data_IF_736130879540
#
_entry.id   IF_736130879540
#
_cell.length_a   1.000
_cell.length_b   1.000
_cell.length_c   1.000
_cell.angle_alpha   90.00
_cell.angle_beta   90.00
_cell.angle_gamma   90.00
#
_symmetry.space_group_name_H-M   'P 1'
#
loop_
_entity.id
_entity.type
_entity.pdbx_description
1 polymer ?
#
# COMPACT_ATOMS: atom_id res chain seq x y z
N UNK A 1 -32.90 3.00 -12.54
CA UNK A 1 -31.89 3.33 -12.46
C UNK A 1 -31.41 4.35 -11.17
N UNK A 2 -30.83 4.42 -10.91
CA UNK A 2 -29.95 5.38 -10.00
C UNK A 2 -29.31 6.30 -10.37
N UNK A 3 -28.95 7.68 -10.51
CA UNK A 3 -27.93 8.41 -11.48
C UNK A 3 -26.94 8.08 -10.40
N UNK A 4 -26.07 8.35 -11.21
CA UNK A 4 -24.25 8.51 -11.13
C UNK A 4 -24.11 9.49 -9.69
N UNK A 5 -24.83 10.57 -9.94
CA UNK A 5 -24.70 11.63 -8.95
C UNK A 5 -25.23 11.44 -7.10
N UNK A 6 -26.67 10.02 -7.66
CA UNK A 6 -26.99 9.56 -6.39
C UNK A 6 -26.08 8.63 -5.75
N UNK A 7 -24.92 7.79 -6.75
CA UNK A 7 -24.08 7.06 -6.15
C UNK A 7 -22.85 7.84 -5.35
N UNK A 8 -22.33 8.77 -5.65
CA UNK A 8 -21.82 9.76 -5.23
C UNK A 8 -21.69 10.43 -3.90
N UNK A 9 -23.30 10.64 -4.12
CA UNK A 9 -24.06 11.42 -2.73
C UNK A 9 -23.61 10.25 -1.64
N UNK A 10 -24.02 9.07 -1.90
CA UNK A 10 -24.33 8.01 -1.03
C UNK A 10 -22.93 7.85 -0.84
N UNK A 11 -21.94 7.75 -1.16
CA UNK A 11 -20.44 7.42 -1.09
C UNK A 11 -19.78 7.83 0.06
N UNK A 12 -20.25 9.31 -0.33
CA UNK A 12 -20.05 10.72 0.55
C UNK A 12 -20.47 10.62 1.95
N UNK A 13 -21.16 9.85 2.36
CA UNK A 13 -22.22 10.32 3.58
C UNK A 13 -21.52 8.64 3.93
N UNK A 14 -21.38 8.04 3.59
CA UNK A 14 -20.87 6.61 4.08
C UNK A 14 -19.14 6.80 4.41
N UNK A 15 -18.40 7.51 3.52
CA UNK A 15 -17.45 7.83 3.87
C UNK A 15 -17.59 8.59 5.16
N UNK A 16 -18.12 9.46 5.57
CA UNK A 16 -18.10 10.60 6.09
C UNK A 16 -18.60 9.79 7.67
N UNK A 17 -19.25 8.68 7.53
CA UNK A 17 -19.77 8.27 8.76
C UNK A 17 -18.78 7.00 9.19
N UNK A 18 -17.95 6.05 8.20
CA UNK A 18 -16.81 5.84 8.67
C UNK A 18 -15.63 6.61 9.42
N UNK A 19 -15.40 7.68 8.84
CA UNK A 19 -14.09 8.20 9.39
C UNK A 19 -14.63 9.08 11.06
N UNK A 20 -15.76 9.10 11.13
CA UNK A 20 -16.10 9.30 12.46
C UNK A 20 -16.21 8.27 13.57
N UNK A 21 -15.88 7.20 13.09
CA UNK A 21 -15.55 6.06 14.20
C UNK A 21 -13.99 6.46 14.53
N UNK A 22 -13.98 6.19 15.49
CA UNK A 22 -12.53 5.96 16.23
C UNK A 22 -11.78 4.51 16.03
N UNK A 23 -11.21 4.40 15.12
CA UNK A 23 -10.16 3.39 14.41
C UNK A 23 -8.59 3.17 14.37
N UNK A 24 -8.38 4.19 15.17
CA UNK A 24 -6.57 4.44 15.26
C UNK A 24 -6.47 2.97 15.91
N UNK A 25 -5.58 2.44 15.29
CA UNK A 25 -4.86 1.13 15.65
C UNK A 25 -2.62 1.59 15.77
N UNK A 26 -2.03 1.32 16.71
CA UNK A 26 -2.61 0.57 18.07
C UNK A 26 -3.85 1.95 18.74
N UNK A 27 -4.83 1.30 20.33
CA UNK A 27 -4.66 -0.25 20.12
C UNK A 27 -5.31 -1.08 19.34
N UNK A 28 -6.63 -0.11 18.28
CA UNK A 28 -7.68 -0.40 17.32
C UNK A 28 -8.66 -0.51 18.21
N UNK A 29 -10.21 -0.30 17.67
CA UNK A 29 -11.14 -0.06 18.30
C UNK A 29 -12.62 -0.64 16.86
N UNK A 30 -11.94 -1.21 15.92
CA UNK A 30 -13.14 -1.38 14.63
C UNK A 30 -14.35 -1.86 14.81
N UNK A 31 -14.96 -2.66 16.20
CA UNK A 31 -15.89 -3.28 16.23
C UNK A 31 -17.49 -2.14 15.72
N UNK A 32 -17.41 -1.23 16.50
CA UNK A 32 -18.51 0.00 16.21
C UNK A 32 -18.57 -0.04 14.28
N UNK A 33 -17.57 0.50 13.98
CA UNK A 33 -17.08 0.62 13.05
C UNK A 33 -17.72 -0.61 11.88
N UNK A 34 -17.63 -2.03 11.95
CA UNK A 34 -17.79 -3.00 11.31
C UNK A 34 -18.93 -3.47 11.25
N UNK A 35 -19.58 -3.39 12.81
CA UNK A 35 -21.27 -3.43 12.81
C UNK A 35 -22.12 -2.64 11.97
N UNK A 36 -21.78 -1.75 12.25
CA UNK A 36 -22.42 -0.71 11.55
C UNK A 36 -22.35 -0.94 10.07
N UNK A 37 -21.02 -0.83 8.96
CA UNK A 37 -20.64 -1.39 7.96
C UNK A 37 -21.49 -2.76 7.66
N UNK A 38 -21.57 -3.84 8.55
CA UNK A 38 -22.65 -5.04 8.42
C UNK A 38 -23.83 -4.36 8.28
N UNK A 39 -24.78 -3.86 9.31
CA UNK A 39 -25.82 -3.15 8.96
C UNK A 39 -26.23 -2.74 7.56
N UNK A 40 -25.16 -1.96 7.43
CA UNK A 40 -25.75 -0.98 6.26
C UNK A 40 -25.26 -1.69 5.09
N UNK A 41 -24.61 -2.80 4.95
CA UNK A 41 -24.95 -3.92 3.71
C UNK A 41 -26.06 -5.35 3.82
N UNK A 42 -26.58 -5.47 5.02
CA UNK A 42 -27.60 -6.27 5.20
C UNK A 42 -28.94 -5.29 5.11
N UNK A 43 -28.80 -4.05 4.83
CA UNK A 43 -29.79 -3.37 4.44
C UNK A 43 -30.46 -3.54 3.35
N UNK A 44 -29.38 -3.77 2.53
CA UNK A 44 -29.06 -3.48 1.10
C UNK A 44 -29.44 -4.98 0.59
N UNK A 45 -29.27 -6.08 1.46
CA UNK A 45 -29.52 -7.46 0.78
C UNK A 45 -29.06 -8.57 0.82
N UNK A 46 -27.02 -7.96 1.05
CA UNK A 46 -26.08 -8.88 1.47
C UNK A 46 -26.14 -9.73 2.35
N UNK A 47 -25.22 -10.85 2.39
CA UNK A 47 -25.35 -11.98 2.97
C UNK A 47 -24.09 -11.71 4.27
N UNK A 48 -24.00 -11.13 5.78
CA UNK A 48 -23.14 -10.71 5.92
C UNK A 48 -22.69 -11.57 7.36
N UNK A 49 -21.22 -11.65 7.52
CA UNK A 49 -20.74 -12.07 8.60
C UNK A 49 -19.51 -11.59 9.53
N UNK A 50 -19.35 -11.64 10.76
CA UNK A 50 -18.50 -10.94 11.50
C UNK A 50 -17.45 -12.09 12.14
N UNK A 51 -16.39 -11.75 11.93
CA UNK A 51 -15.41 -12.97 12.17
C UNK A 51 -13.92 -12.26 13.18
N UNK A 52 -13.85 -12.90 13.87
CA UNK A 52 -12.81 -12.40 14.78
C UNK A 52 -11.77 -13.46 14.81
N UNK A 53 -10.45 -12.52 15.31
CA UNK A 53 -9.53 -13.42 15.78
C UNK A 53 -9.69 -13.74 17.25
N UNK A 54 -8.34 -13.50 18.21
CA UNK A 54 -8.67 -13.57 19.79
C UNK A 54 -9.34 -12.60 20.33
N UNK A 55 -9.64 -11.23 19.56
CA UNK A 55 -9.79 -9.82 20.19
C UNK A 55 -10.94 -9.39 19.22
N UNK A 56 -12.03 -9.61 20.50
CA UNK A 56 -14.04 -9.14 19.75
C UNK A 56 -14.09 -8.16 19.41
N UNK A 57 -13.33 -7.52 20.27
CA UNK A 57 -13.49 -5.91 19.83
C UNK A 57 -12.97 -5.23 18.49
N UNK A 58 -12.64 -6.92 17.80
CA UNK A 58 -11.74 -6.07 16.10
C UNK A 58 -12.23 -7.40 15.13
N UNK A 59 -13.36 -7.44 14.98
CA UNK A 59 -13.96 -8.36 13.65
C UNK A 59 -13.59 -7.68 12.87
N UNK A 60 -13.23 -8.83 11.68
CA UNK A 60 -13.09 -8.56 10.20
C UNK A 60 -14.89 -8.88 9.58
N UNK A 61 -14.89 -8.10 8.96
CA UNK A 61 -16.71 -8.16 7.82
C UNK A 61 -16.44 -8.73 6.89
N UNK A 62 -16.86 -9.92 6.50
CA UNK A 62 -17.54 -10.21 5.25
C UNK A 62 -18.51 -10.14 4.73
N UNK A 63 -19.08 -9.61 3.22
CA UNK A 63 -20.17 -9.68 2.95
C UNK A 63 -20.43 -10.12 1.83
N UNK A 64 -21.42 -10.49 1.28
CA UNK A 64 -20.83 -11.40 -0.14
C UNK A 64 -22.56 -11.16 -0.84
N UNK A 65 -22.35 -11.54 -2.23
CA UNK A 65 -23.72 -11.27 -3.26
C UNK A 65 -23.32 -12.96 -3.98
N UNK A 66 -24.19 -13.50 -3.88
CA UNK A 66 -24.05 -14.85 -4.51
C UNK A 66 -24.67 -15.08 -5.67
N UNK A 67 -24.00 -15.69 -6.67
CA UNK A 67 -25.37 -16.25 -8.15
C UNK A 67 -25.23 -17.53 -7.65
N UNK A 68 -25.72 -17.82 -9.35
CA UNK A 68 -26.37 -19.40 -9.35
C UNK A 68 -25.24 -20.07 -9.82
N UNK A 69 -25.07 -20.91 -7.98
CA UNK A 69 -23.70 -22.41 -8.77
C UNK A 69 -22.10 -21.95 -8.40
N UNK A 70 -21.15 -22.60 -8.56
CA UNK A 70 -20.03 -22.17 -8.91
C UNK A 70 -19.63 -21.76 -9.74
N UNK A 71 -18.53 -20.24 -9.18
CA UNK A 71 -17.85 -19.33 -10.83
C UNK A 71 -16.90 -19.01 -9.81
N UNK A 72 -16.54 -17.78 -10.33
CA UNK A 72 -14.84 -17.15 -10.28
C UNK A 72 -15.50 -16.58 -9.18
N UNK A 73 -14.97 -15.76 -8.10
CA UNK A 73 -15.11 -15.15 -6.85
C UNK A 73 -14.12 -13.48 -7.14
N UNK A 74 -15.11 -12.74 -7.31
CA UNK A 74 -14.45 -11.69 -6.89
C UNK A 74 -14.36 -10.52 -5.69
N UNK A 75 -13.23 -10.31 -4.82
CA UNK A 75 -13.36 -10.12 -4.10
C UNK A 75 -12.42 -8.13 -3.50
N UNK A 76 -13.44 -7.80 -3.08
CA UNK A 76 -13.07 -6.86 -2.35
C UNK A 76 -12.18 -6.52 -1.31
N UNK A 77 -11.49 -5.97 -1.22
CA UNK A 77 -10.04 -5.72 -0.11
C UNK A 77 -10.39 -4.33 0.67
N UNK A 78 -10.83 -4.14 1.93
CA UNK A 78 -10.38 -3.06 2.41
C UNK A 78 -10.31 -2.87 3.38
N UNK A 79 -9.27 -2.45 4.63
CA UNK A 79 -9.14 -1.75 5.61
C UNK A 79 -9.95 -0.77 6.30
N UNK A 80 -10.43 -0.80 7.70
CA UNK A 80 -10.75 0.49 8.24
C UNK A 80 -10.31 0.70 9.20
N UNK A 81 -9.31 0.22 10.18
CA UNK A 81 -8.11 1.10 11.23
C UNK A 81 -7.85 1.99 10.22
N UNK A 82 -7.05 2.84 11.06
CA UNK A 82 -5.85 4.21 10.47
C UNK A 82 -4.95 4.40 11.86
N UNK A 83 -4.23 4.81 11.25
CA UNK A 83 -2.67 5.11 11.75
C UNK A 83 -3.64 6.88 12.82
N UNK A 84 -2.53 7.05 13.77
CA UNK A 84 -3.13 8.06 14.57
C UNK A 84 -2.95 9.48 13.41
N UNK A 85 -4.05 10.63 14.13
CA UNK A 85 -3.73 11.83 13.79
C UNK A 85 -4.07 12.75 15.11
N UNK A 86 -3.09 13.51 15.26
CA UNK A 86 -3.36 15.07 16.54
C UNK A 86 -3.61 15.75 15.44
N UNK A 87 -5.17 16.08 16.57
CA UNK A 87 -6.47 17.35 15.84
C UNK A 87 -5.43 18.91 15.77
N UNK A 88 -4.22 18.91 16.78
CA UNK A 88 -3.53 20.18 16.60
C UNK A 88 -2.75 20.69 15.17
N UNK A 89 -2.20 19.80 14.33
CA UNK A 89 -1.79 19.80 13.14
C UNK A 89 -2.24 19.77 12.11
N UNK A 90 -3.78 19.29 12.17
CA UNK A 90 -4.72 19.85 10.95
C UNK A 90 -5.71 21.35 11.12
N UNK A 91 -6.01 21.60 9.71
CA UNK A 91 -6.65 22.06 9.32
C UNK A 91 -8.04 22.27 9.88
N UNK A 92 -8.51 21.01 9.74
CA UNK A 92 -10.07 20.67 9.96
C UNK A 92 -9.92 19.45 10.74
N UNK A 93 -11.17 19.56 11.76
CA UNK A 93 -10.82 18.21 12.84
C UNK A 93 -11.12 17.02 12.07
N UNK A 94 -9.94 15.72 12.04
CA UNK A 94 -9.77 14.90 11.22
C UNK A 94 -10.74 13.79 11.51
N UNK A 95 -11.37 13.76 12.32
CA UNK A 95 -12.84 13.15 12.51
C UNK A 95 -13.96 13.61 12.41
N UNK A 96 -14.09 14.19 11.82
CA UNK A 96 -15.54 15.58 11.33
C UNK A 96 -16.16 14.53 10.15
N UNK A 97 -15.03 13.82 9.38
CA UNK A 97 -15.84 13.58 7.88
C UNK A 97 -16.39 14.58 7.00
N UNK A 98 -15.93 15.89 7.11
CA UNK A 98 -16.45 16.93 6.64
C UNK A 98 -16.47 17.30 5.36
N UNK A 99 -16.91 17.78 4.40
CA UNK A 99 -16.75 18.24 3.19
C UNK A 99 -16.17 19.96 3.13
N UNK A 100 -14.87 20.33 2.65
CA UNK A 100 -14.59 21.42 2.41
C UNK A 100 -14.04 21.76 1.31
N UNK A 101 -14.35 22.87 0.86
CA UNK A 101 -13.44 22.68 -0.63
C UNK A 101 -13.72 21.91 -1.77
N UNK A 102 -14.65 21.26 -1.81
CA UNK A 102 -14.53 19.92 -2.94
C UNK A 102 -13.96 18.71 -2.55
N UNK A 103 -13.20 18.66 -1.13
CA UNK A 103 -13.03 17.16 -0.82
C UNK A 103 -13.47 17.06 0.60
N UNK A 104 -13.51 15.79 1.03
CA UNK A 104 -13.67 15.16 2.29
C UNK A 104 -12.42 15.16 3.13
N UNK A 105 -12.21 15.86 4.17
CA UNK A 105 -11.24 15.57 4.82
C UNK A 105 -11.25 14.78 6.19
N UNK A 106 -10.30 13.92 6.77
CA UNK A 106 -10.31 12.95 7.57
C UNK A 106 -9.19 12.05 7.61
N UNK A 107 -9.02 11.66 8.88
CA UNK A 107 -8.08 10.39 8.92
C UNK A 107 -8.86 9.49 8.52
N UNK A 108 -8.32 8.44 7.26
CA UNK A 108 -8.94 7.66 6.51
C UNK A 108 -9.70 7.87 5.04
N UNK A 109 -9.29 9.47 4.56
CA UNK A 109 -9.97 9.89 3.27
C UNK A 109 -9.52 9.04 2.76
N UNK A 110 -8.05 9.14 2.76
CA UNK A 110 -7.62 8.30 1.29
C UNK A 110 -6.50 6.85 1.89
N UNK A 111 -6.57 7.20 3.23
CA UNK A 111 -5.81 5.56 3.27
C UNK A 111 -6.83 4.84 4.38
N UNK A 112 -7.79 3.78 4.50
CA UNK A 112 -8.36 3.52 3.19
C UNK A 112 -9.73 3.35 3.40
N UNK A 113 -10.36 4.36 3.90
CA UNK A 113 -12.10 4.40 4.34
C UNK A 113 -12.53 4.72 2.98
N UNK A 114 -12.16 5.33 1.89
CA UNK A 114 -12.72 5.89 0.88
C UNK A 114 -13.21 5.13 0.18
N UNK A 115 -12.03 3.68 0.01
CA UNK A 115 -12.27 3.00 -0.96
C UNK A 115 -13.01 1.81 -0.42
N UNK A 116 -13.37 1.79 1.28
CA UNK A 116 -14.18 0.85 2.15
C UNK A 116 -15.75 1.37 1.51
N UNK A 117 -15.66 2.64 1.63
CA UNK A 117 -16.96 3.40 1.55
C UNK A 117 -17.87 3.18 -0.05
N UNK A 118 -16.51 3.22 -1.06
CA UNK A 118 -16.82 3.23 -2.42
C UNK A 118 -17.72 1.76 -2.54
N UNK A 119 -16.60 0.49 -2.50
CA UNK A 119 -16.57 -0.89 -2.86
C UNK A 119 -18.16 -1.14 -2.05
N UNK A 120 -18.57 -0.54 -0.48
CA UNK A 120 -19.58 -0.75 -0.08
C UNK A 120 -21.07 -0.17 -0.61
N UNK A 121 -20.75 1.14 -1.13
CA UNK A 121 -21.62 1.57 -2.09
C UNK A 121 -22.49 0.97 -3.06
N UNK A 122 -21.29 0.23 -3.84
CA UNK A 122 -21.06 0.07 -5.15
C UNK A 122 -21.91 -1.57 -4.87
N UNK A 123 -21.76 -2.21 -3.71
CA UNK A 123 -22.06 -3.67 -3.84
C UNK A 123 -23.68 -3.78 -3.01
N UNK A 124 -23.83 -2.37 -2.77
CA UNK A 124 -25.59 -1.84 -1.84
C UNK A 124 -26.03 -1.76 -3.05
N UNK A 125 -26.16 -0.83 -4.19
CA UNK A 125 -26.10 -0.19 -5.10
C UNK A 125 -26.74 -1.45 -6.07
N UNK A 126 -25.57 -2.32 -6.63
CA UNK A 126 -25.80 -3.73 -7.47
C UNK A 126 -26.92 -4.80 -6.91
N UNK A 127 -27.15 -4.95 -5.51
CA UNK A 127 -27.93 -5.81 -4.86
C UNK A 127 -29.25 -4.96 -5.01
N UNK A 128 -29.58 -3.84 -4.96
CA UNK A 128 -30.72 -3.02 -4.69
C UNK A 128 -31.56 -2.72 -5.98
N UNK A 129 -30.91 -2.58 -7.06
CA UNK A 129 -31.00 -3.07 -8.29
C UNK A 129 -31.54 -4.24 -8.80
N UNK A 130 -31.34 -5.21 -8.40
CA UNK A 130 -31.54 -6.65 -8.57
C UNK A 130 -30.50 -7.22 -9.41
N UNK A 131 -29.30 -6.82 -9.12
CA UNK A 131 -28.34 -7.38 -9.95
C UNK A 131 -27.87 -8.30 -9.00
N UNK A 132 -27.38 -9.71 -9.52
CA UNK A 132 -26.88 -10.57 -9.07
C UNK A 132 -25.34 -11.01 -10.02
N UNK A 133 -24.39 -11.81 -9.63
CA UNK A 133 -23.51 -12.65 -10.46
C UNK A 133 -24.40 -13.62 -10.89
N UNK A 134 -24.18 -14.16 -12.25
CA UNK A 134 -24.54 -15.37 -13.40
C UNK A 134 -24.51 -16.57 -12.41
N UNK A 135 -23.00 -16.51 -12.17
CA UNK A 135 -22.29 -17.36 -11.68
C UNK A 135 -21.22 -17.03 -10.40
N UNK A 136 -20.68 -18.03 -9.60
CA UNK A 136 -19.86 -17.34 -8.78
C UNK A 136 -19.97 -16.91 -7.51
N UNK A 137 -19.44 -15.34 -7.18
CA UNK A 137 -19.55 -14.65 -6.01
C UNK A 137 -18.83 -12.89 -6.08
N UNK A 138 -19.48 -12.21 -5.64
CA UNK A 138 -19.26 -11.00 -5.22
C UNK A 138 -18.78 -11.20 -3.81
N UNK A 139 -17.63 -10.49 -3.68
CA UNK A 139 -17.29 -10.61 -1.71
C UNK A 139 -16.62 -9.53 -1.11
N UNK A 140 -17.02 -8.66 -0.57
CA UNK A 140 -16.48 -7.77 0.08
C UNK A 140 -15.88 -8.00 1.29
N UNK A 141 -14.51 -8.32 1.77
CA UNK A 141 -13.80 -8.04 3.10
C UNK A 141 -12.68 -7.14 3.49
N UNK A 142 -14.03 -6.36 5.04
CA UNK A 142 -13.75 -5.30 5.17
C UNK A 142 -12.87 -6.06 6.77
N UNK A 143 -11.47 -5.38 6.41
CA UNK A 143 -9.97 -6.57 7.58
C UNK A 143 -9.82 -5.04 8.35
N UNK A 144 -9.20 -5.85 10.02
CA UNK A 144 -8.55 -4.72 10.72
C UNK A 144 -7.48 -5.27 10.69
N UNK A 145 -6.38 -4.30 11.40
CA UNK A 145 -5.25 -4.61 11.39
C UNK A 145 -3.73 -4.36 10.45
N UNK A 146 -4.36 -3.92 9.62
CA UNK A 146 -3.57 -3.72 8.62
C UNK A 146 -2.33 -2.64 8.45
N UNK A 147 -2.73 -1.43 9.39
CA UNK A 147 -1.73 -0.58 9.52
C UNK A 147 -0.80 -1.24 10.98
N UNK A 148 -0.97 -2.12 11.43
CA UNK A 148 0.27 -2.74 11.90
C UNK A 148 0.44 -4.13 11.67
N UNK A 149 0.22 -4.60 9.85
CA UNK A 149 0.72 -5.82 9.77
C UNK A 149 -0.28 -7.00 9.28
N UNK A 150 -1.49 -6.43 9.38
CA UNK A 150 -2.34 -7.34 9.19
C UNK A 150 -2.93 -8.51 9.68
N UNK A 151 -1.68 -8.73 11.40
CA UNK A 151 -2.18 -10.29 11.59
C UNK A 151 -3.28 -10.76 12.38
N UNK A 152 -4.13 -9.74 12.85
CA UNK A 152 -5.56 -10.16 12.92
C UNK A 152 -7.00 -9.57 12.41
N UNK A 153 -6.25 -9.62 10.64
CA UNK A 153 -6.75 -9.26 9.63
C UNK A 153 -6.83 -10.00 8.76
N UNK A 154 -6.28 -9.75 7.48
CA UNK A 154 -5.93 -10.41 6.60
C UNK A 154 -5.39 -11.41 6.36
N UNK A 155 -4.32 -11.67 7.34
CA UNK A 155 -3.28 -12.91 7.86
C UNK A 155 -4.03 -13.99 8.16
N UNK A 156 -5.24 -13.68 9.39
CA UNK A 156 -5.70 -14.50 10.47
C UNK A 156 -6.78 -15.23 9.33
N UNK A 157 -7.39 -14.33 8.54
CA UNK A 157 -8.68 -14.98 7.64
C UNK A 157 -7.70 -15.32 6.50
N UNK A 158 -6.83 -15.85 5.98
CA UNK A 158 -6.67 -16.08 4.71
C UNK A 158 -5.64 -17.72 5.18
N UNK A 159 -5.30 -17.93 6.66
CA UNK A 159 -4.71 -18.67 7.50
C UNK A 159 -5.88 -19.68 8.10
N UNK A 160 -6.72 -19.01 8.78
CA UNK A 160 -7.86 -19.87 9.80
C UNK A 160 -9.12 -19.85 9.48
N UNK A 161 -9.11 -18.67 8.17
CA UNK A 161 -10.60 -18.80 7.69
C UNK A 161 -10.41 -18.95 5.82
N UNK A 162 -9.91 -19.74 5.59
CA UNK A 162 -9.72 -19.90 4.38
C UNK A 162 -10.74 -20.12 3.19
N UNK A 163 -11.70 -20.88 3.68
CA UNK A 163 -13.00 -20.83 3.11
C UNK A 163 -13.99 -19.26 3.24
N UNK A 164 -13.61 -18.56 4.11
CA UNK A 164 -14.38 -16.92 3.77
C UNK A 164 -13.04 -16.15 2.91
N UNK A 165 -12.10 -16.59 3.11
CA UNK A 165 -11.26 -15.14 2.04
C UNK A 165 -11.33 -16.18 0.95
N UNK A 166 -10.93 -17.26 0.65
CA UNK A 166 -10.77 -17.32 -0.73
C UNK A 166 -11.40 -16.07 -2.10
N UNK A 167 -10.87 -16.01 -2.33
CA UNK A 167 -10.84 -14.98 -4.11
C UNK A 167 -10.12 -15.85 -5.27
N UNK A 168 -10.72 -15.49 -6.28
CA UNK A 168 -9.88 -15.91 -7.78
C UNK A 168 -9.30 -14.03 -7.84
N UNK A 169 -9.54 -13.21 -8.04
CA UNK A 169 -9.36 -12.23 -8.15
C UNK A 169 -9.79 -10.88 -7.16
N UNK A 170 -9.00 -10.10 -6.73
CA UNK A 170 -8.87 -8.97 -5.68
C UNK A 170 -8.96 -7.89 -5.99
N UNK A 171 -9.25 -7.20 -5.53
CA UNK A 171 -9.15 -5.55 -5.31
C UNK A 171 -9.14 -4.85 -4.25
N UNK A 172 -7.86 -4.09 -4.37
CA UNK A 172 -7.11 -3.65 -2.51
C UNK A 172 -6.51 -1.95 -3.08
N UNK A 173 -6.09 -1.92 -2.31
CA UNK A 173 -5.30 -0.65 -2.43
C UNK A 173 -3.89 -0.54 -2.89
N UNK A 174 -3.29 0.45 -3.31
CA UNK A 174 -1.78 0.97 -3.60
C UNK A 174 -1.89 1.50 -5.15
N UNK A 175 -2.73 2.02 -6.03
CA UNK A 175 -2.58 2.10 -7.36
C UNK A 175 -4.20 2.72 -7.44
N UNK A 176 -4.39 3.44 -8.75
CA UNK A 176 -5.95 3.87 -9.44
C UNK A 176 -5.31 5.64 -9.31
N UNK A 177 -4.98 5.88 -8.55
CA UNK A 177 -5.14 7.37 -8.66
C UNK A 177 -3.70 8.06 -10.10
N UNK A 178 -4.34 9.22 -10.62
CA UNK A 178 -4.12 9.35 -12.15
C UNK A 178 -2.98 9.85 -12.09
N UNK A 179 -1.58 9.55 -12.85
CA UNK A 179 -0.43 9.69 -13.27
C UNK A 179 0.21 10.73 -14.55
N UNK A 180 -0.63 12.24 -14.22
CA UNK A 180 0.25 12.67 -15.19
C UNK A 180 1.57 12.98 -15.66
N UNK A 181 1.80 12.47 -17.08
CA UNK A 181 3.16 12.38 -17.44
C UNK A 181 3.27 12.82 -19.29
N UNK A 182 3.84 13.80 -19.19
CA UNK A 182 3.72 14.80 -20.32
C UNK A 182 1.80 15.30 -20.64
N UNK A 183 1.64 14.80 -21.61
CA UNK A 183 0.02 14.61 -22.08
C UNK A 183 -0.74 13.66 -22.09
N UNK A 184 0.14 12.73 -21.15
CA UNK A 184 -0.42 11.25 -21.08
C UNK A 184 -1.15 11.20 -19.82
N UNK A 185 -2.04 10.26 -19.59
CA UNK A 185 -2.58 10.28 -18.19
C UNK A 185 -2.74 8.85 -17.76
N UNK A 186 -2.02 8.73 -17.30
CA UNK A 186 -1.94 6.77 -16.71
C UNK A 186 -2.26 6.68 -15.26
N UNK A 187 -2.55 5.59 -15.05
CA UNK A 187 -3.48 4.74 -14.32
C UNK A 187 -3.05 3.63 -13.33
N UNK A 188 -1.99 3.89 -12.58
CA UNK A 188 -1.46 2.66 -11.80
C UNK A 188 -2.23 1.57 -11.50
N UNK A 189 -1.94 0.29 -12.02
CA UNK A 189 -2.50 -1.08 -11.42
C UNK A 189 -0.97 -1.22 -10.54
N UNK A 190 -1.63 -1.42 -9.14
CA UNK A 190 -0.26 -2.32 -8.22
C UNK A 190 -0.36 -3.95 -8.77
N UNK A 191 0.46 -4.20 -9.10
CA UNK A 191 0.59 -5.74 -9.40
C UNK A 191 1.46 -6.95 -8.50
N UNK A 192 2.00 -5.52 -7.98
CA UNK A 192 3.05 -6.52 -7.13
C UNK A 192 3.58 -5.06 -6.00
N UNK A 193 4.23 -5.90 -5.10
CA UNK A 193 4.90 -5.34 -3.60
C UNK A 193 6.25 -5.36 -3.26
N UNK A 194 7.05 -4.99 -3.18
CA UNK A 194 8.78 -4.91 -2.45
C UNK A 194 8.11 -5.64 -0.90
N UNK A 195 9.46 -6.59 -0.84
CA UNK A 195 9.41 -7.30 0.53
C UNK A 195 10.67 -6.39 1.32
N UNK A 196 11.07 -6.35 2.60
CA UNK A 196 11.30 -5.82 3.38
C UNK A 196 12.72 -6.61 3.99
N UNK A 197 13.64 -6.14 4.28
CA UNK A 197 14.87 -6.96 4.86
C UNK A 197 15.61 -6.31 5.80
N UNK A 198 15.32 -5.84 6.95
CA UNK A 198 16.30 -5.43 8.07
C UNK A 198 17.24 -5.61 8.58
N UNK A 199 18.18 -4.73 8.72
CA UNK A 199 20.01 -5.26 9.38
C UNK A 199 20.21 -4.07 10.01
N UNK A 200 21.58 -4.42 10.79
CA UNK A 200 21.77 -3.44 11.78
C UNK A 200 23.80 -3.50 10.84
N UNK A 201 24.21 -2.35 11.03
CA UNK A 201 25.68 -2.00 11.19
C UNK A 201 26.62 -1.76 12.17
N UNK A 202 27.29 -2.63 12.75
CA UNK A 202 27.97 -2.62 13.86
C UNK A 202 29.46 -2.37 13.80
N UNK A 203 29.82 -1.23 14.55
CA UNK A 203 31.41 -0.69 14.64
C UNK A 203 31.74 -1.19 16.17
N UNK A 204 32.78 -1.70 16.29
CA UNK A 204 33.78 -1.78 17.76
C UNK A 204 35.12 -1.01 17.41
N UNK A 205 35.22 -0.35 18.59
CA UNK A 205 37.05 0.42 18.85
C UNK A 205 37.06 0.28 20.13
N UNK A 206 37.76 1.14 20.53
CA UNK A 206 38.35 1.14 22.19
C UNK A 206 37.63 2.36 22.78
N UNK A 207 37.18 2.21 23.87
CA UNK A 207 36.74 3.49 25.12
C UNK A 207 37.89 4.34 25.56
N UNK A 208 37.67 5.69 25.45
CA UNK A 208 38.37 6.28 26.17
C UNK A 208 37.86 8.16 26.76
N UNK A 209 39.08 8.58 27.14
CA UNK A 209 38.55 9.65 28.05
C UNK A 209 38.30 11.12 26.63
N UNK A 210 37.43 11.63 26.81
CA UNK A 210 36.97 12.34 25.55
C UNK A 210 38.50 13.95 25.51
N UNK A 211 38.44 13.87 26.27
CA UNK A 211 39.89 15.17 26.06
C UNK A 211 40.94 14.73 25.76
N UNK A 212 41.21 13.08 25.57
CA UNK A 212 42.75 12.62 24.56
C UNK A 212 42.50 11.26 23.83
N UNK A 213 41.55 11.97 22.26
CA UNK A 213 41.21 10.93 21.28
C UNK A 213 42.06 10.60 21.00
N UNK A 214 43.27 10.78 21.10
CA UNK A 214 44.19 9.95 19.80
C UNK A 214 44.47 8.54 20.73
N UNK A 215 44.05 8.34 22.11
CA UNK A 215 44.37 7.27 23.12
C UNK A 215 43.52 6.29 23.06
N UNK A 216 42.12 6.75 22.35
CA UNK A 216 41.06 5.55 22.13
C UNK A 216 40.52 5.46 20.69
N UNK A 217 39.80 4.45 19.96
CA UNK A 217 39.31 4.26 18.92
C UNK A 217 37.76 4.06 19.03
N UNK A 218 37.31 5.51 18.07
CA UNK A 218 36.15 5.72 18.27
C UNK A 218 35.04 4.93 17.22
N UNK A 219 34.32 4.00 17.58
CA UNK A 219 33.38 3.73 17.17
C UNK A 219 32.57 4.03 16.28
N UNK A 220 31.59 5.57 17.09
CA UNK A 220 31.24 5.93 15.94
C UNK A 220 31.74 6.37 14.73
N UNK A 221 32.70 7.32 14.47
CA UNK A 221 33.25 7.87 13.37
C UNK A 221 33.56 6.53 12.51
N UNK A 222 33.88 5.22 13.04
CA UNK A 222 33.74 4.22 11.88
C UNK A 222 32.50 4.04 11.00
N UNK A 223 31.69 4.00 11.87
CA UNK A 223 30.04 4.32 11.05
C UNK A 223 29.75 4.84 9.78
N UNK A 224 30.58 6.41 9.79
CA UNK A 224 30.06 7.67 9.34
C UNK A 224 30.37 7.18 7.81
N UNK A 225 31.54 6.30 7.38
CA UNK A 225 31.45 6.23 5.53
C UNK A 225 30.43 5.35 5.13
N UNK A 226 30.10 4.31 5.97
CA UNK A 226 29.02 3.05 5.28
C UNK A 226 27.67 3.48 5.73
N UNK A 227 27.12 4.59 6.75
CA UNK A 227 25.91 5.45 6.44
C UNK A 227 25.83 6.81 5.65
N UNK A 228 26.49 7.33 5.08
CA UNK A 228 26.98 8.16 4.16
C UNK A 228 26.38 7.09 2.63
N UNK A 229 27.00 6.27 2.64
CA UNK A 229 27.04 4.99 1.18
C UNK A 229 25.96 4.37 1.63
N UNK A 230 24.90 3.84 2.47
CA UNK A 230 23.97 3.48 2.39
C UNK A 230 22.58 4.39 1.94
N UNK A 231 22.71 5.76 2.52
CA UNK A 231 22.08 6.46 3.45
C UNK A 231 21.71 7.36 1.66
N UNK A 232 23.00 7.37 0.70
CA UNK A 232 23.16 8.67 -0.29
C UNK A 232 23.42 7.59 -1.89
N UNK A 233 24.12 6.92 -1.37
CA UNK A 233 24.36 5.72 -2.59
C UNK A 233 23.26 4.93 -3.31
N UNK A 234 23.23 5.16 -4.40
CA UNK A 234 22.25 4.02 -5.29
C UNK A 234 22.94 2.40 -5.29
N UNK A 235 22.22 1.42 -4.63
CA UNK A 235 22.14 0.30 -4.95
C UNK A 235 22.45 -0.11 -6.93
N UNK A 236 22.73 -0.73 -7.55
CA UNK A 236 22.57 -1.26 -8.91
C UNK A 236 21.19 -1.56 -8.66
N UNK A 237 20.60 -1.66 -10.29
CA UNK A 237 19.02 -2.02 -10.72
C UNK A 237 18.74 -3.65 -10.64
N UNK A 238 18.00 -4.25 -9.99
CA UNK A 238 17.16 -5.33 -10.00
C UNK A 238 16.06 -5.39 -10.79
N UNK A 239 15.64 -4.93 -12.04
CA UNK A 239 14.80 -4.93 -12.68
C UNK A 239 13.63 -6.67 -12.89
N UNK A 240 12.52 -6.22 -11.90
CA UNK A 240 11.71 -7.09 -12.35
C UNK A 240 10.60 -7.03 -13.33
N UNK A 241 9.76 -8.02 -13.63
CA UNK A 241 9.23 -7.96 -14.97
C UNK A 241 7.91 -6.59 -14.64
N UNK A 242 7.20 -6.69 -13.45
CA UNK A 242 6.42 -5.52 -12.97
C UNK A 242 7.07 -4.13 -13.27
N UNK A 243 8.04 -4.10 -12.83
CA UNK A 243 9.55 -2.88 -12.97
C UNK A 243 9.65 -2.82 -14.81
N UNK A 244 9.75 -3.55 -15.44
CA UNK A 244 10.13 -3.70 -16.98
C UNK A 244 8.61 -3.67 -17.38
N UNK A 245 7.47 -4.05 -17.19
CA UNK A 245 6.32 -3.67 -17.93
C UNK A 245 5.64 -1.70 -17.60
N UNK A 246 6.31 -1.42 -16.44
CA UNK A 246 6.34 0.00 -16.32
C UNK A 246 6.82 0.72 -16.80
N UNK A 247 8.21 0.55 -17.44
CA UNK A 247 8.99 1.31 -18.15
C UNK A 247 8.81 1.40 -19.66
N UNK A 248 8.43 -0.12 -20.52
CA UNK A 248 7.43 -0.51 -21.59
C UNK A 248 6.65 0.76 -21.70
N UNK A 249 5.74 0.37 -20.69
CA UNK A 249 4.63 1.58 -20.82
C UNK A 249 4.79 2.82 -20.73
N UNK A 250 6.05 3.17 -20.08
CA UNK A 250 6.71 4.80 -20.29
C UNK A 250 7.31 4.82 -21.90
N UNK A 251 7.63 3.83 -22.58
CA UNK A 251 8.09 3.89 -24.00
C UNK A 251 9.74 4.10 -23.19
N UNK A 252 10.02 3.28 -22.49
CA UNK A 252 11.51 4.08 -21.99
C UNK A 252 12.33 1.96 -22.08
N UNK A 253 13.63 2.15 -22.44
CA UNK A 253 14.18 1.17 -22.48
C UNK A 253 14.41 0.19 -20.99
N UNK A 254 14.12 -0.83 -20.38
CA UNK A 254 13.87 -1.77 -19.54
C UNK A 254 15.47 -2.20 -19.28
N UNK A 255 16.41 -2.66 -20.55
CA UNK A 255 17.78 -2.53 -20.25
C UNK A 255 18.81 -1.72 -20.10
N UNK A 256 18.45 -0.62 -20.23
CA UNK A 256 19.09 0.52 -19.47
C UNK A 256 18.23 1.77 -18.60
N UNK A 257 17.80 0.99 -17.61
CA UNK A 257 17.00 1.67 -16.48
C UNK A 257 17.69 2.80 -15.96
N UNK A 258 19.23 3.82 -15.48
CA UNK A 258 19.36 4.58 -14.98
C UNK A 258 19.00 5.93 -16.14
N UNK A 259 19.43 5.85 -17.54
CA UNK A 259 18.95 5.95 -19.01
C UNK A 259 17.60 6.55 -18.62
N UNK A 260 16.48 5.82 -18.13
CA UNK A 260 15.28 5.52 -18.45
C UNK A 260 14.97 6.49 -17.27
N UNK A 261 15.16 6.69 -16.42
CA UNK A 261 15.38 7.33 -14.79
C UNK A 261 15.55 8.41 -15.25
N UNK A 262 16.53 9.16 -15.86
CA UNK A 262 16.87 10.36 -16.48
C UNK A 262 15.64 10.63 -17.37
N UNK A 263 15.57 10.28 -18.43
CA UNK A 263 14.25 10.50 -18.96
C UNK A 263 13.03 10.94 -18.29
N UNK A 264 12.51 10.18 -17.59
CA UNK A 264 11.44 9.97 -16.94
C UNK A 264 11.47 11.51 -16.09
N UNK A 265 12.74 11.44 -15.24
CA UNK A 265 12.94 12.79 -14.48
C UNK A 265 12.81 14.34 -15.26
N UNK A 266 13.46 14.23 -16.44
CA UNK A 266 13.03 15.34 -17.50
C UNK A 266 11.72 15.99 -17.80
N UNK A 267 11.19 14.71 -17.82
CA UNK A 267 9.55 14.93 -18.11
C UNK A 267 8.40 15.32 -17.05
N UNK A 268 8.79 14.09 -15.81
CA UNK A 268 8.17 14.34 -14.68
C UNK A 268 9.02 13.99 -13.38
N UNK A 269 9.51 14.90 -12.71
CA UNK A 269 10.64 14.40 -11.46
C UNK A 269 9.70 14.28 -10.16
N UNK A 270 8.65 13.65 -10.08
CA UNK A 270 7.69 13.48 -9.28
C UNK A 270 7.32 11.87 -9.41
N UNK A 271 7.03 12.07 -10.83
CA UNK A 271 7.04 9.96 -11.49
C UNK A 271 8.33 9.45 -11.04
N UNK A 272 9.24 9.81 -11.62
CA UNK A 272 11.03 9.25 -11.56
C UNK A 272 11.16 9.03 -9.74
N UNK A 273 11.07 10.21 -9.04
CA UNK A 273 10.72 9.58 -7.48
C UNK A 273 10.29 8.36 -7.37
N UNK A 274 9.18 8.18 -7.72
CA UNK A 274 8.47 7.07 -7.54
C UNK A 274 8.39 5.63 -8.19
N UNK A 275 9.55 6.08 -9.30
CA UNK A 275 9.65 4.47 -9.93
C UNK A 275 10.85 4.16 -9.63
N UNK A 276 12.32 5.23 -9.58
CA UNK A 276 13.30 5.01 -8.83
C UNK A 276 13.21 3.75 -8.20
N UNK A 277 12.71 3.93 -7.07
CA UNK A 277 12.27 2.80 -5.95
C UNK A 277 12.29 1.38 -6.25
N UNK A 278 11.66 1.09 -7.36
CA UNK A 278 10.75 -0.02 -7.92
C UNK A 278 11.83 -0.69 -8.53
N UNK A 279 12.90 0.11 -9.24
CA UNK A 279 14.23 -0.53 -9.97
C UNK A 279 14.75 -1.37 -9.92
N UNK A 280 15.18 -1.31 -8.12
CA UNK A 280 15.93 -2.36 -7.25
C UNK A 280 15.91 -2.55 -5.58
N UNK A 281 16.70 -2.54 -5.32
CA UNK A 281 17.06 -2.49 -3.94
C UNK A 281 17.33 -0.89 -3.39
N UNK A 282 16.48 -0.81 -2.12
CA UNK A 282 16.43 0.69 -1.73
C UNK A 282 17.04 0.62 -0.30
N UNK A 283 18.07 1.45 0.48
CA UNK A 283 18.30 0.93 1.70
C UNK A 283 17.89 3.06 2.35
N UNK A 284 17.34 2.54 3.91
CA UNK A 284 17.44 3.87 4.56
C UNK A 284 17.76 3.63 6.10
N UNK A 285 18.92 3.94 6.56
CA UNK A 285 19.31 4.13 7.71
C UNK A 285 18.38 4.92 8.65
N UNK A 286 17.79 4.36 9.43
CA UNK A 286 16.30 4.93 10.38
C UNK A 286 17.04 5.35 11.76
N UNK A 287 17.77 4.67 12.17
CA UNK A 287 17.81 4.61 13.92
C UNK A 287 19.83 4.58 14.05
N UNK A 288 20.25 5.72 14.91
CA UNK A 288 21.72 5.33 15.22
C UNK A 288 21.64 5.41 16.99
N UNK A 289 22.92 4.72 17.25
CA UNK A 289 23.01 4.31 18.77
C UNK A 289 24.16 4.55 19.15
N UNK A 290 25.30 5.14 19.50
CA UNK A 290 26.23 5.13 19.82
C UNK A 290 26.79 6.20 21.28
N UNK A 291 27.41 5.35 22.54
CA UNK A 291 27.95 6.28 23.10
C UNK A 291 26.66 6.34 24.61
N UNK A 292 27.25 6.81 25.82
CA UNK A 292 26.33 6.83 26.97
C UNK A 292 26.68 7.91 27.84
N UNK A 293 27.97 8.43 27.11
CA UNK A 293 28.22 9.89 28.65
C UNK A 293 28.86 10.78 27.19
N UNK A 294 28.86 11.79 27.25
CA UNK A 294 29.52 13.22 26.94
C UNK A 294 31.06 13.04 26.60
N UNK A 295 31.48 12.74 27.90
CA UNK A 295 33.11 12.56 27.89
C UNK A 295 33.89 11.41 27.94
N UNK A 296 32.83 10.45 27.46
CA UNK A 296 34.11 9.09 27.05
C UNK A 296 33.50 8.68 25.71
N UNK A 297 34.66 8.84 25.36
CA UNK A 297 34.86 7.74 23.74
C UNK A 297 33.53 6.65 23.36
N UNK A 298 33.37 6.19 22.55
CA UNK A 298 32.06 5.00 22.53
C UNK A 298 33.22 4.11 22.20
N UNK A 299 33.21 2.95 22.60
CA UNK A 299 33.46 1.46 21.77
C UNK A 299 32.82 0.76 20.85
N UNK A 300 31.44 1.25 21.28
CA UNK A 300 30.48 0.69 20.25
C UNK A 300 29.53 1.30 19.81
N UNK A 301 29.04 0.97 17.95
CA UNK A 301 28.37 2.04 18.02
C UNK A 301 27.16 1.01 16.89
N UNK A 302 26.13 1.23 16.86
CA UNK A 302 25.24 0.64 15.26
C UNK A 302 24.52 1.72 14.46
N UNK A 303 23.98 1.33 13.49
CA UNK A 303 22.70 2.39 12.73
C UNK A 303 22.34 0.51 12.24
N UNK A 304 20.61 1.30 12.24
CA UNK A 304 19.78 0.09 11.59
C UNK A 304 19.17 0.72 10.07
N UNK A 305 19.16 -0.24 9.28
CA UNK A 305 18.80 0.07 8.38
C UNK A 305 17.24 -0.52 7.66
N UNK A 306 16.36 0.22 6.97
CA UNK A 306 14.91 -0.38 6.19
C UNK A 306 15.46 -0.62 4.66
N UNK A 307 15.67 -1.75 4.60
CA UNK A 307 15.85 -2.70 2.80
C UNK A 307 14.71 -2.76 2.66
N UNK A 308 14.74 -2.62 1.40
CA UNK A 308 12.89 -3.30 0.20
C UNK A 308 13.87 -3.39 -0.84
N UNK A 309 13.31 -4.62 -0.96
CA UNK A 309 13.49 -4.91 -2.49
C UNK A 309 12.54 -5.39 -3.46
N UNK A 310 12.39 -5.42 -4.88
CA UNK A 310 11.85 -6.07 -5.47
C UNK A 310 11.26 -7.38 -5.11
N UNK A 311 10.02 -8.19 -5.34
CA UNK A 311 9.14 -9.05 -5.29
C UNK A 311 10.13 -10.13 -5.94
N UNK A 312 10.10 -11.49 -5.29
CA UNK A 312 11.14 -12.67 -5.21
C UNK A 312 12.76 -12.18 -5.07
N UNK A 313 13.03 -11.37 -4.51
CA UNK A 313 14.73 -10.78 -4.25
C UNK A 313 14.43 -11.08 -3.09
N UNK A 314 15.89 -11.71 -2.43
CA UNK A 314 15.19 -11.63 -0.64
C UNK A 314 17.03 -11.36 -0.01
N UNK A 315 16.78 -11.95 1.61
CA UNK A 315 18.46 -11.25 1.85
C UNK A 315 19.74 -11.39 1.32
N UNK A 316 20.26 -12.52 0.19
CA UNK A 316 20.97 -12.78 -0.07
C UNK A 316 21.29 -11.72 -1.20
N UNK A 317 20.39 -10.83 -1.79
CA UNK A 317 20.23 -9.81 -2.46
C UNK A 317 20.52 -8.59 -2.14
N UNK A 318 19.82 -8.74 -0.88
CA UNK A 318 20.36 -7.21 0.46
C UNK A 318 21.34 -7.36 0.84
N UNK A 319 22.32 -8.11 1.18
CA UNK A 319 23.47 -8.56 1.62
C UNK A 319 24.01 -8.08 0.81
N UNK A 320 24.61 -8.84 -0.81
CA UNK A 320 25.27 -8.41 -1.82
C UNK A 320 25.08 -6.71 -2.05
N UNK A 321 24.29 -6.17 -2.02
CA UNK A 321 24.10 -4.88 -2.69
C UNK A 321 24.69 -3.72 -1.65
N UNK A 322 24.19 -4.12 -0.12
CA UNK A 322 24.58 -3.48 0.87
C UNK A 322 26.28 -3.09 1.07
N UNK A 323 27.10 -4.67 0.83
CA UNK A 323 28.52 -4.99 0.89
C UNK A 323 28.72 -3.71 -0.62
N UNK A 324 28.18 -4.11 -1.44
CA UNK A 324 28.51 -3.27 -2.81
C UNK A 324 28.84 -1.76 -2.56
N UNK A 325 27.50 -1.24 -1.72
CA UNK A 325 27.47 0.16 -1.16
C UNK A 325 28.62 0.92 -0.36
N UNK A 326 28.84 -0.65 0.73
CA UNK A 326 29.69 0.15 2.12
C UNK A 326 31.13 -0.48 1.40
N UNK A 327 31.18 -1.36 0.59
CA UNK A 327 32.94 -1.16 0.16
C UNK A 327 33.47 -1.76 0.92
N UNK A 328 35.19 -1.27 1.35
CA UNK A 328 35.97 -1.14 2.23
C UNK A 328 35.85 -0.48 3.33
N UNK A 329 34.64 0.29 3.68
CA UNK A 329 34.24 1.11 4.79
C UNK A 329 35.20 1.86 4.98
N UNK A 330 36.32 2.49 3.93
CA UNK A 330 37.70 3.46 4.23
C UNK A 330 38.97 2.69 5.40
N UNK A 331 38.58 0.78 5.14
CA UNK A 331 39.29 -0.03 5.83
C UNK A 331 38.82 -0.13 8.07
N UNK A 332 37.93 0.01 7.29
CA UNK A 332 36.99 -0.25 9.09
C UNK A 332 36.37 -1.57 9.06
N UNK A 333 37.03 -2.34 9.73
CA UNK A 333 36.07 -3.89 10.13
C UNK A 333 34.50 -3.56 10.62
N UNK A 334 33.18 -3.55 9.75
CA UNK A 334 31.83 -3.45 10.16
C UNK A 334 31.27 -4.85 10.07
N UNK A 335 30.65 -5.31 11.54
CA UNK A 335 29.55 -5.95 11.35
C UNK A 335 28.02 -5.62 10.76
N UNK A 336 27.97 -6.63 9.60
CA UNK A 336 26.54 -6.75 8.97
C UNK A 336 25.48 -7.87 10.18
N UNK A 337 24.55 -7.20 10.81
CA UNK A 337 23.57 -8.42 11.12
C UNK A 337 21.71 -7.77 10.57
N UNK A 338 22.01 -9.38 9.87
CA UNK A 338 20.44 -9.32 9.08
C UNK A 338 19.35 -9.86 9.99
N UNK A 339 18.24 -9.32 9.75
CA UNK A 339 17.41 -9.74 10.68
C UNK A 339 16.09 -10.30 9.93
N UNK A 340 14.74 -10.16 10.34
CA UNK A 340 13.79 -10.69 9.91
C UNK A 340 13.42 -10.37 8.22
N UNK A 341 13.58 -11.77 7.50
CA UNK A 341 12.88 -11.42 6.00
C UNK A 341 11.93 -10.92 6.17
N UNK A 342 11.03 -10.26 4.87
CA UNK A 342 9.65 -10.73 4.41
C UNK A 342 9.54 -10.41 2.95
N UNK A 343 9.84 -11.95 1.88
CA UNK A 343 10.03 -11.47 0.69
C UNK A 343 8.69 -10.86 0.30
N UNK A 344 8.89 -9.84 -0.77
CA UNK A 344 8.48 -9.16 -1.48
C UNK A 344 7.20 -10.02 -2.47
N UNK A 345 6.17 -10.27 -2.98
CA UNK A 345 5.23 -11.04 -3.47
C UNK A 345 4.06 -10.53 -5.12
N UNK A 346 4.16 -10.89 -5.96
CA UNK A 346 3.51 -10.49 -7.11
C UNK A 346 2.31 -11.55 -7.59
N UNK A 347 1.65 -10.55 -8.72
CA UNK A 347 0.54 -11.51 -9.34
C UNK A 347 1.14 -11.24 -11.07
N UNK A 348 0.14 -11.59 -11.88
CA UNK A 348 0.72 -11.81 -13.17
C UNK A 348 0.14 -10.26 -13.81
N UNK A 349 1.03 -9.51 -14.50
CA UNK A 349 0.63 -8.03 -15.48
C UNK A 349 -0.43 -8.08 -16.59
N UNK A 350 -0.28 -9.28 -17.03
CA UNK A 350 -1.55 -9.57 -18.11
C UNK A 350 -2.73 -10.28 -17.00
N UNK A 351 -3.50 -10.27 -16.84
CA UNK A 351 -4.90 -11.35 -16.48
C UNK A 351 -6.57 -10.85 -16.87
N UNK A 352 -7.39 -11.19 -17.00
CA UNK A 352 -8.96 -11.43 -17.29
C UNK A 352 -9.12 -9.73 -16.55
N UNK A 353 -8.78 -9.85 -14.89
CA UNK A 353 -8.77 -8.34 -14.34
C UNK A 353 -8.14 -7.56 -14.99
N UNK A 354 -6.65 -7.19 -15.07
CA UNK A 354 -6.44 -6.16 -15.80
C UNK A 354 -7.23 -5.91 -17.33
N UNK A 355 -7.39 -6.77 -18.13
CA UNK A 355 -8.04 -6.03 -18.98
C UNK A 355 -9.59 -5.54 -18.57
N UNK A 356 -10.15 -5.61 -17.69
CA UNK A 356 -11.20 -5.86 -17.40
C UNK A 356 -11.32 -3.95 -17.03
N UNK A 357 -10.32 -3.79 -15.94
CA UNK A 357 -9.65 -2.62 -15.49
C UNK A 357 -9.61 -1.73 -16.68
N UNK A 358 -8.76 -2.51 -18.03
CA UNK A 358 -8.51 -0.97 -18.73
C UNK A 358 -9.20 -0.66 -19.89
N UNK A 359 -10.45 -1.70 -19.47
CA UNK A 359 -11.69 -1.66 -20.24
C UNK A 359 -12.72 -0.52 -20.00
N UNK A 360 -12.88 -0.92 -18.38
CA UNK A 360 -13.34 0.08 -17.88
C UNK A 360 -12.94 1.50 -17.97
N UNK A 361 -11.83 1.95 -17.79
CA UNK A 361 -10.69 3.13 -17.72
C UNK A 361 -11.36 3.84 -19.15
N UNK A 362 -11.22 3.04 -20.26
CA UNK A 362 -10.48 3.31 -21.69
C UNK A 362 -12.41 4.16 -22.11
N UNK A 363 -13.31 3.63 -21.40
CA UNK A 363 -15.04 4.35 -21.39
C UNK A 363 -15.15 5.25 -20.45
N UNK A 364 -14.25 5.47 -19.54
CA UNK A 364 -14.63 6.38 -18.05
C UNK A 364 -13.65 7.50 -18.31
N UNK A 365 -12.72 7.68 -18.87
CA UNK A 365 -11.33 7.98 -19.27
C UNK A 365 -10.78 8.22 -20.53
N UNK A 366 -11.80 8.65 -21.44
CA UNK A 366 -10.94 8.28 -23.12
C UNK A 366 -9.89 8.87 -23.54
N UNK A 367 -8.75 8.00 -23.40
CA UNK A 367 -7.19 8.35 -23.37
C UNK A 367 -6.38 8.44 -22.39
N UNK A 368 -6.63 7.76 -21.53
CA UNK A 368 -6.24 7.28 -20.41
C UNK A 368 -5.63 5.95 -20.54
N UNK A 369 -4.67 5.36 -19.49
CA UNK A 369 -3.55 4.47 -19.78
C UNK A 369 -3.67 3.71 -18.50
N UNK A 370 -4.29 2.27 -18.35
CA UNK A 370 -3.82 1.34 -17.06
C UNK A 370 -2.28 1.12 -17.25
N UNK A 371 -1.52 1.25 -16.21
CA UNK A 371 -0.28 0.55 -16.38
C UNK A 371 -0.06 -0.06 -15.21
N UNK A 372 1.23 -1.28 -15.25
CA UNK A 372 1.40 -1.99 -14.47
C UNK A 372 2.56 -0.98 -13.23
N UNK A 373 1.81 -1.35 -11.97
CA UNK A 373 3.31 -1.02 -11.12
C UNK A 373 3.45 -1.50 -9.74
N UNK A 374 4.47 -1.45 -9.05
CA UNK A 374 4.62 -2.25 -8.06
C UNK A 374 4.57 -1.08 -6.50
N UNK A 375 3.92 -1.32 -5.76
CA UNK A 375 4.12 -0.68 -4.37
C UNK A 375 5.63 -0.42 -3.78
N UNK A 376 6.30 0.12 -2.61
CA UNK A 376 7.60 0.40 -2.36
C UNK A 376 7.42 0.08 -1.07
N UNK A 377 6.07 -0.57 -1.07
CA UNK A 377 5.81 -0.90 0.63
C UNK A 377 4.89 -2.42 0.23
N UNK A 378 4.16 -2.44 1.36
CA UNK A 378 2.97 -3.91 1.28
C UNK A 378 1.77 -4.18 1.78
N UNK A 379 0.76 -4.24 1.18
CA UNK A 379 -0.28 -4.19 1.61
C UNK A 379 -1.64 -5.48 2.16
N UNK A 380 -2.27 -5.82 2.69
CA UNK A 380 -2.74 -7.19 2.70
C UNK A 380 -3.27 -7.98 1.71
N UNK A 381 -2.50 -7.39 0.64
CA UNK A 381 -2.87 -8.47 -1.06
C UNK A 381 -1.69 -9.41 -0.44
N UNK A 382 -0.77 -9.40 -0.17
CA UNK A 382 0.74 -10.19 0.56
C UNK A 382 -0.02 -11.48 0.45
N UNK A 383 -1.33 -11.71 1.69
CA UNK A 383 -1.50 -12.51 2.58
C UNK A 383 -2.20 -13.40 2.00
N UNK A 384 -3.27 -12.73 0.65
CA UNK A 384 -3.66 -13.58 -0.34
C UNK A 384 -2.92 -13.93 -1.44
N UNK A 385 -2.09 -13.41 -2.20
CA UNK A 385 -1.09 -13.94 -2.74
C UNK A 385 -0.55 -15.09 -2.13
N UNK A 386 -0.22 -15.15 -0.98
CA UNK A 386 0.35 -15.92 -0.10
C UNK A 386 -0.33 -17.10 -0.30
N UNK A 387 -1.59 -17.19 0.13
CA UNK A 387 -2.33 -18.30 1.05
C UNK A 387 -2.80 -18.94 -0.42
N UNK A 388 -3.22 -18.50 -1.45
CA UNK A 388 -3.83 -18.44 -2.43
C UNK A 388 -3.13 -18.28 -3.86
N UNK A 389 -2.23 -19.14 -3.94
CA UNK A 389 -1.25 -18.74 -5.72
C UNK A 389 -1.89 -18.79 -6.52
N UNK A 390 -3.55 -19.04 -6.74
CA UNK A 390 -4.00 -18.57 -8.50
C UNK A 390 -4.79 -17.54 -8.01
N UNK A 391 -4.83 -16.50 -7.29
CA UNK A 391 -5.61 -15.06 -6.59
C UNK A 391 -4.59 -14.11 -7.63
N UNK A 392 -5.12 -13.43 -8.26
CA UNK A 392 -5.30 -12.17 -8.97
C UNK A 392 -4.78 -11.09 -8.34
N UNK A 393 -4.54 -10.39 -6.92
CA UNK A 393 -4.86 -9.23 -6.42
C UNK A 393 -4.09 -8.36 -7.13
N UNK A 394 -4.28 -6.77 -7.14
CA UNK A 394 -3.94 -5.67 -7.52
C UNK A 394 -4.51 -4.65 -6.66
N UNK A 395 -3.85 -3.71 -6.82
CA UNK A 395 -3.90 -2.28 -6.19
C UNK A 395 -4.44 -1.31 -7.25
N UNK A 396 -6.20 -0.87 -6.95
CA UNK A 396 -6.73 -0.33 -7.86
C UNK A 396 -7.78 0.79 -7.16
N UNK A 397 -7.47 1.61 -6.83
CA UNK A 397 -8.68 3.08 -6.41
C UNK A 397 -8.93 3.98 -7.73
N UNK A 398 -9.53 4.13 -8.42
CA UNK A 398 -9.69 5.24 -9.63
C UNK A 398 -9.60 6.58 -8.95
N UNK A 399 -8.45 7.43 -9.32
CA UNK A 399 -8.91 8.86 -9.29
C UNK A 399 -8.28 9.73 -10.02
N UNK A 400 -9.04 10.26 -10.72
CA UNK A 400 -9.20 11.66 -11.95
C UNK A 400 -9.02 12.84 -12.00
N UNK A 401 -9.65 13.07 -10.17
CA UNK A 401 -9.05 14.35 -10.09
C UNK A 401 -8.08 15.04 -9.05
N UNK A 402 -7.81 14.45 -7.86
CA UNK A 402 -6.86 14.22 -7.23
C UNK A 402 -5.51 13.56 -7.99
N UNK A 403 -4.64 13.97 -8.60
CA UNK A 403 -3.55 12.79 -8.88
C UNK A 403 -2.87 12.48 -8.01
N UNK A 404 -1.89 11.16 -8.54
CA UNK A 404 -1.09 10.49 -7.28
C UNK A 404 0.30 11.85 -6.75
N UNK A 405 0.53 12.51 -7.35
CA UNK A 405 1.88 13.32 -6.94
C UNK A 405 0.98 14.15 -5.32
N UNK A 406 -0.08 14.58 -5.52
CA UNK A 406 -1.33 15.50 -4.48
C UNK A 406 -1.48 14.10 -3.33
N UNK A 407 -2.00 12.79 -3.69
CA UNK A 407 -2.52 12.27 -3.03
C UNK A 407 -1.38 11.75 -1.82
N UNK A 408 -0.36 11.29 -2.83
CA UNK A 408 0.85 10.18 -1.49
C UNK A 408 1.62 10.97 -0.63
N UNK A 409 1.60 12.05 -0.65
CA UNK A 409 2.04 12.82 0.62
C UNK A 409 1.15 13.36 1.61
N UNK A 410 -0.45 12.72 1.28
CA UNK A 410 -0.86 13.44 1.96
C UNK A 410 -1.33 12.01 3.39
N UNK A 411 -0.60 10.27 2.52
CA UNK A 411 -0.84 9.53 3.24
C UNK A 411 0.05 9.47 4.95
N UNK A 412 -0.69 9.23 5.85
CA UNK A 412 0.29 9.20 7.09
C UNK A 412 0.44 10.45 7.60
N UNK A 413 -0.07 11.79 6.55
CA UNK A 413 -0.04 12.78 7.04
C UNK A 413 -0.70 13.59 7.47
N UNK A 414 -1.12 14.82 7.62
CA UNK A 414 -1.61 15.85 8.38
C UNK A 414 -2.77 16.47 7.03
N UNK A 415 -4.14 16.60 7.26
CA UNK A 415 -4.83 16.99 6.29
C UNK A 415 -4.72 16.09 5.51
N UNK A 416 -5.59 15.19 5.42
CA UNK A 416 -5.33 13.50 4.79
C UNK A 416 -7.01 14.24 4.32
N UNK A 417 -6.90 14.17 2.87
CA UNK A 417 -8.42 14.22 2.29
C UNK A 417 -8.31 13.75 1.25
N UNK A 418 -9.90 13.53 0.56
CA UNK A 418 -9.97 12.83 -0.78
C UNK A 418 -11.04 14.25 -1.70
N UNK A 419 -10.84 14.05 -2.81
CA UNK A 419 -11.94 14.89 -3.96
C UNK A 419 -12.82 14.05 -3.94
N UNK A 420 -14.41 14.92 -3.80
CA UNK A 420 -15.89 14.09 -3.79
C UNK A 420 -16.04 13.68 -4.95
N UNK A 421 -15.51 14.37 -5.57
CA UNK A 421 -15.58 13.51 -7.28
C UNK A 421 -15.05 12.23 -7.51
N UNK A 422 -13.71 12.05 -6.74
CA UNK A 422 -13.15 10.60 -6.81
C UNK A 422 -13.58 9.74 -6.26
N UNK A 423 -14.30 9.85 -4.79
CA UNK A 423 -15.26 8.69 -4.32
C UNK A 423 -16.61 8.15 -5.55
N UNK A 424 -17.18 8.99 -6.26
CA UNK A 424 -18.33 8.85 -7.08
C UNK A 424 -17.19 8.24 -8.29
N UNK A 425 -16.13 8.28 -8.84
CA UNK A 425 -15.70 7.88 -9.98
C UNK A 425 -15.02 6.54 -9.43
N UNK A 426 -14.70 6.26 -8.32
CA UNK A 426 -14.33 4.75 -8.08
C UNK A 426 -15.64 3.99 -7.71
N UNK A 427 -16.55 4.74 -7.05
CA UNK A 427 -17.96 3.59 -7.19
C UNK A 427 -18.64 3.53 -7.84
N UNK A 428 -18.61 4.41 -9.29
CA UNK A 428 -19.03 3.50 -10.55
C UNK A 428 -17.85 2.23 -11.17
N UNK A 429 -17.05 2.13 -10.79
CA UNK A 429 -15.84 1.45 -11.21
C UNK A 429 -16.15 0.50 -10.30
N UNK A 430 -16.54 0.46 -9.19
CA UNK A 430 -16.43 -0.80 -8.12
C UNK A 430 -18.21 -1.29 -8.52
N UNK A 431 -19.01 -0.66 -9.22
CA UNK A 431 -20.23 -0.79 -9.80
C UNK A 431 -20.24 -1.71 -11.06
N UNK A 432 -19.68 -1.59 -11.82
CA UNK A 432 -19.76 -2.04 -13.55
C UNK A 432 -18.67 -3.42 -13.13
N UNK A 433 -17.28 -3.59 -12.45
CA UNK A 433 -15.86 -4.57 -12.81
C UNK A 433 -16.69 -5.99 -12.10
N UNK A 434 -17.89 -5.85 -11.18
CA UNK A 434 -18.66 -7.19 -11.12
C UNK A 434 -19.26 -7.41 -12.27
N UNK A 435 -19.69 -6.98 -13.23
CA UNK A 435 -20.68 -6.85 -14.20
C UNK A 435 -19.97 -7.46 -15.82
N UNK A 436 -18.88 -7.05 -15.04
CA UNK A 436 -17.68 -7.56 -16.69
C UNK A 436 -17.16 -8.97 -16.31
N UNK A 437 -16.65 -9.48 -15.11
CA UNK A 437 -16.06 -10.46 -14.28
C UNK A 437 -16.94 -11.39 -14.28
N UNK A 438 -18.06 -11.42 -13.60
CA UNK A 438 -18.84 -11.84 -12.91
C UNK A 438 -20.42 -12.87 -14.01
N UNK A 439 -19.95 -12.53 -15.64
CA UNK A 439 -21.24 -13.28 -15.96
C UNK A 439 -21.49 -14.82 -16.55
#
# INVERSE_FOLDING_TARGET
MISPMDLQEEAIDVLARLIRFDTVNPPGNERACQEWLKQYLEDAGLECELLCAENPERPNLIARVRGEGDGPVLGYLSHVDTVLADPADWRHDPWSGEVHDGALWGRGAFDMKAQTAAEAVAAAHLVRAGWRPQRGELKLIAVVDEETGGRLGAQWLTEQRPDAARVDWLINEGGGAVMPYGERRLYGVCCAEKGTVRFRVHARGRAGHASVPGLADNALLKLLPALERLGRGRAGYDVVDEARAFLDALGEDPADPESAVERVQAVEPRLAALLEPTLGATFAPTLISAGEKINVIPARAEFAVDCRLPPGLGIAVAERRAHELIGDADGFELELEFGEEIVGNRSPVASPLMDAIAAWLSEADPGAEAVPTMMPAFTDSRWFRAAFPDCVAYGFFPQRHQDLYTSWPLMHAADERLDVRDIGFATEFFADLPRRLLT
#
